data_IF_421296958495
#
_entry.id   IF_421296958495
#
_cell.length_a   1.000
_cell.length_b   1.000
_cell.length_c   1.000
_cell.angle_alpha   90.00
_cell.angle_beta   90.00
_cell.angle_gamma   90.00
#
_symmetry.space_group_name_H-M   'P 1'
#
loop_
_entity.id
_entity.type
_entity.pdbx_description
1 polymer ?
#
# COMPACT_ATOMS: atom_id res chain seq x y z
N UNK A 1 -7.66 19.24 -13.58
CA UNK A 1 -7.64 18.72 -12.21
C UNK A 1 -6.31 17.71 -12.13
N UNK A 2 -5.41 17.84 -10.76
CA UNK A 2 -4.74 17.75 -10.85
C UNK A 2 -4.77 15.86 -10.72
N UNK A 3 -3.82 15.08 -10.75
CA UNK A 3 -4.16 13.87 -10.62
C UNK A 3 -3.49 13.25 -9.23
N UNK A 4 -4.34 12.28 -8.67
CA UNK A 4 -3.64 11.46 -7.60
C UNK A 4 -2.92 10.16 -7.62
N UNK A 5 -1.94 10.33 -7.34
CA UNK A 5 -0.79 9.30 -7.02
C UNK A 5 -1.51 8.40 -6.15
N UNK A 6 -1.67 7.22 -6.72
CA UNK A 6 -1.63 5.89 -5.74
C UNK A 6 -0.23 5.28 -5.59
N UNK A 7 0.49 5.57 -4.10
CA UNK A 7 1.53 5.11 -3.89
C UNK A 7 1.64 3.18 -3.99
N UNK A 8 0.86 2.98 -4.80
CA UNK A 8 0.87 1.26 -5.15
C UNK A 8 1.32 0.59 -6.52
N UNK A 9 2.08 -0.49 -5.95
CA UNK A 9 1.62 -1.08 -8.01
C UNK A 9 1.11 -2.67 -7.71
N UNK A 10 -0.03 -2.58 -6.66
CA UNK A 10 -0.81 -3.76 -6.90
C UNK A 10 -1.87 -3.26 -7.31
N UNK A 11 -2.47 -4.19 -8.31
CA UNK A 11 -3.16 -3.63 -10.02
C UNK A 11 -4.91 -4.01 -8.71
N UNK A 12 -4.79 -5.10 -7.46
CA UNK A 12 -5.98 -4.98 -7.04
C UNK A 12 -6.54 -3.71 -6.16
N UNK A 13 -5.48 -3.21 -5.47
CA UNK A 13 -5.68 -2.12 -4.51
C UNK A 13 -6.26 -0.77 -5.84
N UNK A 14 -5.34 -0.66 -6.86
CA UNK A 14 -5.98 0.45 -7.76
C UNK A 14 -7.37 0.26 -8.09
N UNK A 15 -7.69 -1.06 -8.80
CA UNK A 15 -9.23 -1.19 -8.57
C UNK A 15 -10.04 -0.97 -7.41
N UNK A 16 -9.63 -1.53 -6.22
CA UNK A 16 -10.80 -1.08 -5.34
C UNK A 16 -10.73 0.36 -4.75
N UNK A 17 -9.38 1.12 -5.13
CA UNK A 17 -9.71 2.54 -5.09
C UNK A 17 -10.25 3.32 -6.30
N UNK A 18 -10.17 2.88 -7.12
CA UNK A 18 -10.93 3.15 -8.22
C UNK A 18 -12.31 3.48 -8.47
N UNK A 19 -13.20 2.07 -7.90
CA UNK A 19 -14.00 2.49 -7.89
C UNK A 19 -14.65 2.36 -6.64
N UNK A 20 -14.08 3.07 -5.54
CA UNK A 20 -14.68 3.88 -3.78
C UNK A 20 -14.71 5.09 -4.48
N UNK A 21 -13.88 5.78 -5.47
CA UNK A 21 -13.80 7.05 -6.01
C UNK A 21 -14.50 7.31 -6.87
N UNK A 22 -14.85 6.37 -7.29
CA UNK A 22 -16.08 6.63 -8.55
C UNK A 22 -15.98 7.43 -9.73
N UNK A 23 -14.76 7.62 -10.30
CA UNK A 23 -13.91 8.04 -11.54
C UNK A 23 -13.95 9.56 -11.13
N UNK A 24 -14.55 10.50 -10.23
CA UNK A 24 -14.37 11.72 -9.65
C UNK A 24 -13.16 12.31 -10.01
N UNK A 25 -11.75 11.40 -9.52
CA UNK A 25 -10.55 11.90 -9.44
C UNK A 25 -9.66 10.95 -10.43
N UNK A 26 -8.83 11.77 -11.77
CA UNK A 26 -8.07 10.92 -12.48
C UNK A 26 -6.63 10.24 -11.33
N UNK A 27 -7.02 9.46 -11.13
CA UNK A 27 -5.79 7.69 -10.91
C UNK A 27 -4.56 7.82 -11.37
N UNK A 28 -3.28 8.16 -11.15
CA UNK A 28 -2.22 7.26 -11.58
C UNK A 28 -1.55 6.22 -10.17
N UNK A 29 -0.50 5.41 -10.81
CA UNK A 29 -0.11 4.64 -10.18
C UNK A 29 1.39 4.82 -9.98
N UNK A 30 1.96 3.85 -9.32
CA UNK A 30 3.29 3.53 -9.23
C UNK A 30 4.09 2.85 -10.42
N UNK A 31 3.48 2.35 -11.03
CA UNK A 31 3.36 1.75 -12.27
C UNK A 31 4.04 2.81 -13.50
N UNK A 32 3.44 4.57 -13.03
CA UNK A 32 3.73 5.42 -13.83
C UNK A 32 5.28 6.00 -14.01
N UNK A 33 5.53 5.95 -12.28
CA UNK A 33 6.79 6.66 -12.23
C UNK A 33 8.07 5.03 -11.29
N UNK A 34 8.46 4.76 -12.83
CA UNK A 34 9.29 3.32 -12.84
C UNK A 34 10.77 3.56 -11.61
N UNK A 35 11.61 5.00 -11.60
CA UNK A 35 12.38 5.59 -10.80
C UNK A 35 11.69 5.95 -8.97
N UNK A 36 10.29 5.95 -9.08
CA UNK A 36 9.72 5.54 -7.42
C UNK A 36 10.88 4.59 -6.59
N UNK A 37 11.31 5.39 -5.40
CA UNK A 37 11.67 4.39 -4.57
C UNK A 37 10.38 3.39 -4.22
N UNK A 38 11.00 2.45 -3.28
CA UNK A 38 10.63 1.33 -2.52
C UNK A 38 10.60 1.61 -1.65
N UNK A 39 9.27 2.18 -0.76
CA UNK A 39 9.16 2.55 0.34
C UNK A 39 9.12 1.21 1.61
N UNK A 40 10.08 1.00 2.13
CA UNK A 40 10.23 0.23 3.54
C UNK A 40 8.71 -0.01 4.48
N UNK A 41 8.31 -0.76 4.82
CA UNK A 41 7.08 -0.46 5.63
C UNK A 41 7.57 -1.05 7.28
N UNK A 42 8.27 -0.36 7.93
CA UNK A 42 8.59 -1.03 9.42
C UNK A 42 8.38 0.18 10.30
N UNK A 43 7.15 1.02 9.95
CA UNK A 43 6.51 1.02 11.01
C UNK A 43 5.55 -0.14 11.94
N UNK A 44 5.17 0.03 13.03
CA UNK A 44 4.50 -0.88 14.23
C UNK A 44 2.94 -0.51 14.09
N UNK A 45 2.26 0.25 13.05
CA UNK A 45 0.89 0.50 12.82
C UNK A 45 0.67 0.51 11.30
N UNK A 46 -0.63 -0.04 10.60
CA UNK A 46 -1.17 0.29 9.29
C UNK A 46 -0.83 1.57 9.39
N UNK A 47 -1.43 2.72 9.76
CA UNK A 47 -1.22 4.00 9.42
C UNK A 47 0.21 4.94 10.15
N UNK A 48 0.66 4.77 10.56
CA UNK A 48 2.17 4.68 10.25
C UNK A 48 2.85 4.26 8.82
N UNK A 49 2.79 3.55 8.29
CA UNK A 49 3.46 2.35 7.12
C UNK A 49 2.57 3.37 6.05
N UNK A 50 1.21 3.85 5.64
CA UNK A 50 0.46 4.37 4.98
C UNK A 50 1.33 5.71 4.72
N UNK A 51 1.23 6.64 6.14
CA UNK A 51 1.59 7.82 5.98
C UNK A 51 3.18 7.92 5.76
N UNK A 52 4.02 7.16 6.06
CA UNK A 52 5.62 7.27 5.30
C UNK A 52 5.54 6.64 4.13
N UNK A 53 4.67 5.70 3.69
CA UNK A 53 4.50 5.43 2.05
C UNK A 53 4.04 6.85 1.27
N UNK A 54 2.81 7.44 1.82
CA UNK A 54 2.72 8.63 0.71
C UNK A 54 3.29 9.65 0.89
N UNK A 55 3.81 9.94 2.45
CA UNK A 55 4.95 10.96 2.14
C UNK A 55 6.06 10.85 1.32
N UNK A 56 6.72 9.55 1.78
CA UNK A 56 8.09 9.21 0.85
C UNK A 56 8.02 9.58 -0.72
N UNK A 57 6.79 8.76 -1.45
CA UNK A 57 6.45 9.15 -2.51
C UNK A 57 6.53 10.52 -3.26
N UNK A 58 5.12 11.15 -2.28
CA UNK A 58 5.23 12.53 -2.94
C UNK A 58 6.76 13.37 -3.08
N UNK A 59 7.10 12.84 -1.99
CA UNK A 59 8.78 13.80 -1.78
C UNK A 59 9.60 13.45 -3.45
N UNK A 60 9.41 12.13 -3.48
CA UNK A 60 10.17 11.79 -4.90
C UNK A 60 9.59 12.24 -6.38
N UNK A 61 8.46 12.09 -6.01
CA UNK A 61 7.55 12.20 -7.46
C UNK A 61 7.04 14.19 -7.56
N UNK A 62 7.03 15.07 -6.69
CA UNK A 62 5.98 16.10 -6.77
C UNK A 62 4.52 16.03 -6.65
N UNK A 63 3.68 14.92 -6.63
CA UNK A 63 2.76 14.37 -6.68
C UNK A 63 1.92 14.90 -5.95
N UNK A 64 0.59 15.21 -5.52
CA UNK A 64 -0.50 14.78 -4.48
C UNK A 64 -0.95 13.11 -4.79
N UNK A 65 -0.17 12.63 -3.34
CA UNK A 65 -0.20 10.86 -3.57
C UNK A 65 -0.72 10.81 -2.17
N UNK A 66 -2.26 9.35 -2.60
CA UNK A 66 -2.37 8.80 -1.69
C UNK A 66 -1.89 7.45 -1.31
N UNK A 67 -2.08 6.95 -0.12
CA UNK A 67 -0.98 5.62 0.20
C UNK A 67 -1.93 4.68 0.64
N UNK A 68 -2.09 3.34 0.98
CA UNK A 68 -3.32 2.44 1.69
C UNK A 68 -2.20 1.36 2.18
N UNK A 69 -2.43 0.95 3.73
CA UNK A 69 -1.69 -0.12 3.91
C UNK A 69 -2.67 -1.07 4.91
N UNK A 70 -2.78 -2.17 4.57
CA UNK A 70 -3.61 -3.15 4.82
C UNK A 70 -2.99 -4.60 5.38
N UNK A 71 -3.82 -5.18 6.05
CA UNK A 71 -3.40 -6.55 6.87
C UNK A 71 -4.46 -7.11 7.35
N UNK A 72 -4.42 -7.99 7.57
CA UNK A 72 -5.30 -9.36 9.15
C UNK A 72 -4.56 -8.74 10.07
N UNK A 73 -5.91 -8.65 11.20
CA UNK A 73 -5.69 -8.79 12.67
C UNK A 73 -6.58 -10.11 13.21
N UNK A 74 -5.75 -11.16 14.12
CA UNK A 74 -6.59 -11.96 14.47
C UNK A 74 -6.79 -11.92 15.86
N UNK A 75 -7.49 -11.69 16.38
CA UNK A 75 -7.58 -11.40 17.71
C UNK A 75 -6.98 -12.73 19.17
N UNK A 76 -6.81 -13.74 18.73
CA UNK A 76 -6.33 -15.44 19.14
C UNK A 76 -4.96 -14.95 18.90
N UNK A 77 -4.73 -14.36 18.05
CA UNK A 77 -2.94 -14.33 17.58
C UNK A 77 -2.67 -13.05 18.32
N UNK A 78 -3.19 -12.29 18.92
CA UNK A 78 -2.84 -11.20 19.44
C UNK A 78 -2.65 -10.28 18.17
N UNK A 79 -3.42 -10.41 17.64
CA UNK A 79 -3.18 -9.29 16.54
C UNK A 79 -2.37 -9.59 15.24
N UNK A 80 -1.79 -11.11 15.64
CA UNK A 80 -1.21 -10.96 14.16
C UNK A 80 -1.84 -11.94 13.22
N UNK A 81 -1.58 -11.24 12.02
CA UNK A 81 -0.33 -11.03 11.14
C UNK A 81 -0.01 -9.43 11.39
N UNK A 82 -1.32 -8.57 11.43
CA UNK A 82 -1.12 -7.30 11.38
C UNK A 82 -0.40 -6.80 10.41
N UNK A 83 0.66 -5.76 10.77
CA UNK A 83 1.56 -4.76 9.12
C UNK A 83 2.61 -5.95 8.33
N UNK A 84 2.81 -7.51 8.68
CA UNK A 84 3.31 -8.24 7.93
C UNK A 84 2.47 -9.36 7.62
N UNK A 85 1.38 -8.82 7.27
CA UNK A 85 0.13 -9.90 6.61
C UNK A 85 0.41 -10.26 5.10
N UNK A 86 0.93 -9.37 3.99
CA UNK A 86 2.17 -9.61 3.14
C UNK A 86 2.79 -10.42 2.97
N UNK A 87 3.75 -10.81 4.35
CA UNK A 87 4.82 -11.41 4.51
C UNK A 87 4.99 -12.66 5.72
N UNK A 88 3.71 -12.94 6.20
CA UNK A 88 3.34 -13.37 7.35
C UNK A 88 4.36 -14.99 7.11
N UNK A 89 4.62 -15.67 6.03
CA UNK A 89 5.11 -16.60 5.77
C UNK A 89 6.74 -16.41 5.07
N UNK A 90 7.27 -15.00 5.39
CA UNK A 90 8.74 -14.72 5.52
C UNK A 90 9.32 -14.69 4.17
N UNK A 91 10.45 -14.56 3.85
CA UNK A 91 11.02 -14.31 2.60
C UNK A 91 10.21 -15.33 1.32
N UNK A 92 9.90 -14.57 0.35
CA UNK A 92 9.47 -15.18 -1.00
C UNK A 92 7.85 -15.62 -0.61
N UNK A 93 7.24 -15.07 0.49
CA UNK A 93 5.67 -14.77 0.76
C UNK A 93 4.73 -14.98 -0.49
N UNK A 94 3.97 -15.78 -1.04
CA UNK A 94 3.03 -15.56 -1.69
C UNK A 94 1.40 -15.82 -1.06
N UNK A 95 0.21 -15.43 -1.28
CA UNK A 95 -0.97 -15.75 -0.99
C UNK A 95 -1.33 -16.65 -0.50
N UNK A 96 -0.75 -17.67 -1.17
CA UNK A 96 -1.36 -19.53 -0.46
C UNK A 96 -0.48 -19.58 0.62
N UNK A 97 1.07 -19.30 0.83
CA UNK A 97 2.31 -19.50 2.03
C UNK A 97 1.43 -18.96 3.33
N UNK A 98 1.01 -17.84 3.10
CA UNK A 98 0.61 -16.89 4.18
C UNK A 98 -0.39 -17.43 4.66
N UNK A 99 -1.33 -18.76 3.94
CA UNK A 99 -2.56 -19.44 4.42
C UNK A 99 -2.42 -20.68 5.12
N UNK A 100 -0.98 -21.05 4.78
CA UNK A 100 -0.47 -22.39 5.81
C UNK A 100 -0.11 -22.37 7.04
#
# INVERSE_FOLDING_TARGET
MKPLLLATRNKGKLKEIEAILGGGVQLMSLDDYPDAPEVAEDRDTFEGNAIKKAAEVADATGEITLADDSGLEVDTLDGAPGVYSARFSGEGASDESNNE
#
